data_IF_699145954735
#
_entry.id   IF_699145954735
#
_cell.length_a   1.000
_cell.length_b   1.000
_cell.length_c   1.000
_cell.angle_alpha   90.00
_cell.angle_beta   90.00
_cell.angle_gamma   90.00
#
_symmetry.space_group_name_H-M   'P 1'
#
loop_
_entity.id
_entity.type
_entity.pdbx_description
1 polymer ?
#
# COMPACT_ATOMS: atom_id res chain seq x y z
N UNK A 1 -18.27 -95.25 -90.94
CA UNK A 1 -18.76 -94.41 -90.08
C UNK A 1 -18.96 -95.47 -89.13
N UNK A 2 -18.68 -94.48 -87.79
CA UNK A 2 -19.30 -94.71 -86.48
C UNK A 2 -17.89 -95.28 -85.28
N UNK A 3 -16.90 -95.25 -85.37
CA UNK A 3 -15.48 -95.50 -84.38
C UNK A 3 -14.50 -94.23 -84.06
N UNK A 4 -14.95 -93.15 -83.82
CA UNK A 4 -14.07 -92.22 -83.01
C UNK A 4 -15.15 -91.19 -82.30
N UNK A 5 -16.55 -91.70 -82.00
CA UNK A 5 -16.71 -91.03 -80.82
C UNK A 5 -16.54 -91.54 -79.15
N UNK A 6 -16.19 -92.69 -79.13
CA UNK A 6 -15.80 -93.41 -77.72
C UNK A 6 -14.44 -93.11 -76.82
N UNK A 7 -13.75 -92.47 -77.73
CA UNK A 7 -12.65 -92.46 -76.33
C UNK A 7 -12.30 -91.07 -76.24
N UNK A 8 -12.91 -90.41 -76.92
CA UNK A 8 -13.19 -88.38 -76.07
C UNK A 8 -14.07 -88.49 -75.07
N UNK A 9 -15.05 -89.09 -75.00
CA UNK A 9 -15.87 -88.63 -73.74
C UNK A 9 -15.23 -89.17 -72.56
N UNK A 10 -14.10 -90.47 -72.32
CA UNK A 10 -13.73 -90.51 -71.38
C UNK A 10 -12.69 -89.99 -70.68
N UNK A 11 -12.10 -89.16 -71.31
CA UNK A 11 -10.82 -88.23 -71.33
C UNK A 11 -11.59 -86.67 -70.47
N UNK A 12 -12.52 -86.32 -71.40
CA UNK A 12 -13.50 -85.62 -70.91
C UNK A 12 -14.28 -85.54 -69.53
N UNK A 13 -14.71 -87.29 -69.18
CA UNK A 13 -15.21 -87.30 -67.76
C UNK A 13 -14.35 -87.01 -67.10
N UNK A 14 -13.15 -87.63 -66.80
CA UNK A 14 -11.95 -87.24 -66.13
C UNK A 14 -11.64 -85.81 -65.37
N UNK A 15 -11.86 -84.88 -66.62
CA UNK A 15 -11.46 -83.96 -66.96
C UNK A 15 -12.46 -82.93 -66.45
N UNK A 16 -13.76 -83.33 -66.33
CA UNK A 16 -14.59 -82.86 -65.81
C UNK A 16 -14.97 -83.22 -63.95
N UNK A 17 -14.24 -84.53 -63.83
CA UNK A 17 -14.23 -84.49 -62.39
C UNK A 17 -12.71 -84.11 -62.02
N UNK A 18 -11.76 -83.54 -62.57
CA UNK A 18 -10.51 -82.98 -61.53
C UNK A 18 -11.23 -81.49 -61.85
N UNK A 19 -12.07 -80.91 -62.85
CA UNK A 19 -12.56 -79.56 -62.68
C UNK A 19 -13.66 -79.26 -61.50
N UNK A 20 -14.52 -80.58 -61.14
CA UNK A 20 -15.18 -80.50 -60.46
C UNK A 20 -14.44 -80.73 -58.97
N UNK A 21 -13.76 -81.14 -58.79
CA UNK A 21 -12.89 -81.81 -57.33
C UNK A 21 -12.18 -79.88 -57.19
N UNK A 22 -11.54 -79.60 -58.20
CA UNK A 22 -10.76 -77.81 -58.20
C UNK A 22 -12.05 -76.79 -57.81
N UNK A 23 -13.21 -76.81 -58.39
CA UNK A 23 -14.25 -76.55 -58.28
C UNK A 23 -14.67 -76.67 -56.70
N UNK A 24 -14.44 -77.42 -56.03
CA UNK A 24 -14.91 -77.69 -54.67
C UNK A 24 -14.03 -77.57 -53.50
N UNK A 25 -12.78 -77.43 -53.46
CA UNK A 25 -11.48 -77.61 -53.01
C UNK A 25 -11.75 -75.33 -53.14
N UNK A 26 -11.88 -75.37 -54.26
CA UNK A 26 -11.73 -73.24 -54.49
C UNK A 26 -13.58 -72.99 -53.50
N UNK A 27 -14.03 -73.73 -53.88
CA UNK A 27 -15.16 -73.22 -52.73
C UNK A 27 -14.54 -73.23 -51.32
N UNK A 28 -14.31 -74.20 -51.21
CA UNK A 28 -13.49 -74.59 -49.54
C UNK A 28 -12.65 -73.36 -49.09
N UNK A 29 -11.62 -73.18 -49.41
CA UNK A 29 -10.82 -72.34 -49.61
C UNK A 29 -11.88 -71.10 -49.39
N UNK A 30 -12.56 -70.63 -50.17
CA UNK A 30 -13.27 -69.12 -50.59
C UNK A 30 -14.39 -69.40 -48.93
N UNK A 31 -14.76 -70.31 -48.81
CA UNK A 31 -14.85 -70.72 -47.07
C UNK A 31 -14.40 -70.31 -45.91
N UNK A 32 -13.30 -70.90 -46.08
CA UNK A 32 -12.32 -70.55 -45.12
C UNK A 32 -11.68 -69.43 -44.88
N UNK A 33 -11.04 -68.60 -45.87
CA UNK A 33 -11.18 -67.46 -46.60
C UNK A 33 -12.39 -66.54 -45.71
N UNK A 34 -13.69 -66.64 -45.57
CA UNK A 34 -14.49 -65.57 -45.34
C UNK A 34 -14.78 -66.03 -44.10
N UNK A 35 -14.28 -66.96 -43.45
CA UNK A 35 -14.55 -67.53 -41.72
C UNK A 35 -13.55 -66.60 -41.65
N UNK A 36 -12.17 -66.72 -41.85
CA UNK A 36 -10.77 -66.08 -41.65
C UNK A 36 -11.50 -64.03 -41.38
N UNK A 37 -12.03 -64.08 -42.43
CA UNK A 37 -12.39 -62.18 -42.77
C UNK A 37 -13.46 -61.58 -41.87
N UNK A 38 -14.23 -62.83 -41.25
CA UNK A 38 -14.99 -62.94 -39.94
C UNK A 38 -14.66 -62.44 -38.68
N UNK A 39 -13.27 -63.26 -38.74
CA UNK A 39 -12.61 -63.43 -37.74
C UNK A 39 -11.59 -62.48 -37.23
N UNK A 40 -11.36 -62.21 -38.60
CA UNK A 40 -10.70 -60.83 -38.58
C UNK A 40 -11.40 -59.13 -38.30
N UNK A 41 -12.70 -59.25 -38.84
CA UNK A 41 -13.48 -58.18 -38.44
C UNK A 41 -13.82 -58.17 -37.28
N UNK A 42 -13.91 -59.16 -36.43
CA UNK A 42 -14.43 -59.72 -35.04
C UNK A 42 -12.83 -59.12 -34.37
N UNK A 43 -11.64 -59.23 -34.66
CA UNK A 43 -10.46 -58.82 -33.83
C UNK A 43 -10.10 -57.19 -34.26
N UNK A 44 -10.51 -56.69 -35.71
CA UNK A 44 -10.41 -55.60 -35.36
C UNK A 44 -10.86 -54.05 -34.25
N UNK A 45 -12.14 -54.37 -33.44
CA UNK A 45 -12.44 -53.77 -32.66
C UNK A 45 -11.48 -54.11 -31.65
N UNK A 46 -11.34 -54.92 -31.04
CA UNK A 46 -10.41 -54.97 -29.96
C UNK A 46 -9.35 -54.86 -30.15
N UNK A 47 -8.38 -54.57 -31.15
CA UNK A 47 -7.26 -53.97 -31.17
C UNK A 47 -7.33 -52.74 -31.51
N UNK A 48 -8.29 -51.87 -31.70
CA UNK A 48 -9.03 -50.57 -32.00
C UNK A 48 -9.13 -50.15 -30.42
N UNK A 49 -9.68 -50.96 -29.15
CA UNK A 49 -9.46 -51.04 -28.21
C UNK A 49 -8.35 -50.83 -26.89
N UNK A 50 -7.60 -51.91 -27.23
CA UNK A 50 -6.22 -52.17 -26.39
C UNK A 50 -5.38 -50.76 -27.53
N UNK A 51 -5.58 -50.62 -28.71
CA UNK A 51 -4.66 -49.33 -29.37
C UNK A 51 -5.21 -47.80 -28.60
N UNK A 52 -6.78 -48.21 -27.97
CA UNK A 52 -6.85 -46.72 -27.46
C UNK A 52 -6.34 -46.68 -25.83
N UNK A 53 -6.46 -48.01 -25.30
CA UNK A 53 -5.68 -48.39 -23.82
C UNK A 53 -4.42 -48.24 -23.36
N UNK A 54 -3.75 -48.32 -24.91
CA UNK A 54 -2.42 -48.31 -24.98
C UNK A 54 -1.54 -46.89 -24.11
N UNK A 55 -2.05 -46.30 -24.42
CA UNK A 55 -1.20 -44.96 -24.54
C UNK A 55 -1.73 -44.53 -22.70
N UNK A 56 -3.07 -44.73 -22.18
CA UNK A 56 -2.93 -44.66 -20.47
C UNK A 56 -2.80 -45.58 -20.11
N UNK A 57 -2.06 -46.61 -20.11
CA UNK A 57 -1.40 -48.16 -19.70
C UNK A 57 -0.16 -47.63 -19.78
N UNK A 58 0.66 -47.19 -20.94
CA UNK A 58 1.79 -46.46 -20.80
C UNK A 58 2.38 -45.47 -19.87
N UNK A 59 1.59 -44.43 -19.81
CA UNK A 59 1.18 -43.02 -18.76
C UNK A 59 1.62 -43.90 -17.56
N UNK A 60 0.92 -44.45 -17.17
CA UNK A 60 0.76 -45.23 -15.83
C UNK A 60 1.90 -45.88 -15.67
N UNK A 61 2.21 -46.77 -16.20
CA UNK A 61 3.56 -47.55 -16.41
C UNK A 61 4.97 -46.86 -16.41
N UNK A 62 4.56 -45.51 -17.20
CA UNK A 62 5.84 -44.47 -16.72
C UNK A 62 6.88 -44.57 -15.75
N UNK A 63 6.27 -43.86 -14.58
CA UNK A 63 6.96 -44.17 -13.34
C UNK A 63 7.74 -45.34 -12.76
N UNK A 64 6.97 -46.39 -13.39
CA UNK A 64 7.85 -47.88 -13.05
C UNK A 64 9.19 -48.46 -13.74
N UNK A 65 9.29 -47.19 -15.41
CA UNK A 65 10.08 -47.49 -16.22
C UNK A 65 11.17 -46.53 -16.10
N UNK A 66 11.20 -45.18 -15.29
CA UNK A 66 11.85 -44.42 -15.42
C UNK A 66 13.03 -44.91 -14.68
N UNK A 67 14.24 -44.28 -14.97
CA UNK A 67 15.64 -44.44 -14.65
C UNK A 67 15.55 -44.61 -12.81
N UNK A 68 16.41 -45.68 -11.89
CA UNK A 68 15.90 -45.75 -10.51
C UNK A 68 16.95 -45.03 -9.91
N UNK A 69 17.78 -44.33 -10.46
CA UNK A 69 18.31 -42.89 -9.63
C UNK A 69 17.54 -41.68 -10.33
N UNK A 70 17.04 -41.55 -10.96
CA UNK A 70 16.21 -40.29 -10.87
C UNK A 70 15.33 -40.56 -10.21
N UNK A 71 14.86 -41.51 -10.16
CA UNK A 71 13.36 -41.74 -9.55
C UNK A 71 13.64 -41.08 -7.46
N UNK A 72 14.87 -41.74 -7.22
CA UNK A 72 15.88 -41.69 -5.73
C UNK A 72 15.76 -40.39 -6.07
N UNK A 73 16.53 -39.87 -6.85
CA UNK A 73 16.79 -37.99 -6.85
C UNK A 73 15.61 -37.00 -6.66
N UNK A 74 14.32 -37.66 -7.29
CA UNK A 74 13.49 -36.96 -7.60
C UNK A 74 12.57 -36.92 -6.44
N UNK A 75 12.74 -37.35 -5.04
CA UNK A 75 12.29 -37.21 -3.20
C UNK A 75 13.19 -36.21 -2.97
N UNK A 76 14.48 -36.00 -3.57
CA UNK A 76 15.42 -34.51 -2.58
C UNK A 76 14.92 -33.31 -3.52
N UNK A 77 14.71 -33.42 -4.97
CA UNK A 77 14.43 -32.46 -5.50
C UNK A 77 12.80 -31.98 -5.17
N UNK A 78 11.84 -32.92 -4.69
CA UNK A 78 10.30 -32.42 -4.44
C UNK A 78 10.75 -31.79 -2.96
N UNK A 79 11.19 -32.63 -1.94
CA UNK A 79 11.58 -31.83 -0.80
C UNK A 79 12.40 -30.69 -0.67
N UNK A 80 13.11 -30.30 -1.79
CA UNK A 80 13.93 -29.12 -1.84
C UNK A 80 13.15 -27.84 -1.75
N UNK A 81 11.73 -27.69 -2.70
CA UNK A 81 10.99 -26.65 -3.05
C UNK A 81 9.81 -27.20 -2.22
N UNK A 82 9.22 -27.79 -1.69
CA UNK A 82 8.14 -28.51 -1.06
C UNK A 82 8.22 -28.14 0.12
N UNK A 83 9.64 -27.98 1.02
CA UNK A 83 9.56 -27.43 2.38
C UNK A 83 10.00 -26.08 2.48
N UNK A 84 10.40 -25.38 1.70
CA UNK A 84 9.96 -24.03 1.49
C UNK A 84 8.75 -23.66 1.34
N UNK A 85 7.87 -23.70 0.19
CA UNK A 85 7.15 -23.35 -0.52
C UNK A 85 6.06 -23.84 0.68
N UNK A 86 5.94 -24.57 1.37
CA UNK A 86 5.13 -25.01 3.03
C UNK A 86 5.69 -24.11 4.08
N UNK A 87 6.69 -23.57 4.27
CA UNK A 87 7.12 -22.37 4.88
C UNK A 87 6.78 -21.24 4.50
N UNK A 88 6.66 -20.48 3.11
CA UNK A 88 6.10 -19.53 2.61
C UNK A 88 4.35 -19.57 2.81
N UNK A 89 3.96 -20.81 2.98
CA UNK A 89 2.25 -20.92 3.30
C UNK A 89 1.89 -20.80 4.66
N UNK A 90 2.91 -21.39 5.73
CA UNK A 90 2.83 -21.25 7.24
C UNK A 90 2.77 -19.39 7.67
N UNK A 91 3.72 -18.87 7.36
CA UNK A 91 3.65 -17.52 7.44
C UNK A 91 2.71 -16.68 6.55
N UNK A 92 1.98 -17.21 5.64
CA UNK A 92 1.06 -16.23 4.77
C UNK A 92 -0.30 -16.48 5.86
N UNK A 93 -0.26 -17.88 6.20
CA UNK A 93 -1.63 -18.54 7.22
C UNK A 93 -1.49 -17.83 8.88
N UNK A 94 -0.09 -17.23 9.13
CA UNK A 94 0.10 -16.53 10.50
C UNK A 94 -0.40 -15.14 10.18
N UNK A 95 0.10 -14.58 8.94
CA UNK A 95 -0.15 -13.21 8.48
C UNK A 95 -2.04 -13.04 8.39
N UNK A 96 -2.96 -13.91 8.40
CA UNK A 96 -4.37 -14.12 8.19
C UNK A 96 -4.60 -14.28 9.57
N UNK A 97 -3.75 -15.40 10.59
CA UNK A 97 -4.07 -14.84 12.12
C UNK A 97 -4.09 -13.94 12.79
N UNK A 98 -3.09 -12.54 12.30
CA UNK A 98 -2.87 -11.96 12.73
C UNK A 98 -4.17 -10.41 12.26
N UNK A 99 -4.99 -11.02 11.12
CA UNK A 99 -6.06 -9.92 11.22
C UNK A 99 -7.39 -9.72 12.30
N UNK A 100 -7.63 -10.48 12.72
CA UNK A 100 -8.40 -10.63 13.65
C UNK A 100 -7.77 -9.35 14.98
N UNK A 101 -6.68 -9.12 14.99
CA UNK A 101 -5.92 -8.68 16.00
C UNK A 101 -5.84 -6.98 15.61
N UNK A 102 -5.86 -7.16 14.05
CA UNK A 102 -5.83 -5.72 13.81
C UNK A 102 -6.85 -5.11 13.22
N UNK A 103 -8.24 -5.85 13.13
CA UNK A 103 -9.57 -5.46 13.17
C UNK A 103 -9.57 -4.60 14.51
N UNK A 104 -8.98 -4.74 15.23
CA UNK A 104 -9.43 -4.31 16.99
C UNK A 104 -8.75 -2.92 16.84
N UNK A 105 -9.77 -2.34 18.04
CA UNK A 105 -9.44 -1.15 17.85
C UNK A 105 -8.12 -0.51 18.16
N UNK A 106 -7.34 0.57 17.66
CA UNK A 106 -5.68 0.51 18.43
C UNK A 106 -6.37 1.46 20.22
N UNK A 107 -7.53 1.78 20.52
CA UNK A 107 -7.72 2.63 21.48
C UNK A 107 -7.41 1.47 22.89
N UNK A 108 -7.64 0.34 22.75
CA UNK A 108 -7.41 -0.51 23.89
C UNK A 108 -6.46 -0.88 24.02
N UNK A 109 -5.11 -0.93 23.04
CA UNK A 109 -4.06 -1.45 23.46
C UNK A 109 -2.77 -1.07 22.61
N UNK A 110 -2.65 0.17 22.52
CA UNK A 110 -1.79 0.78 21.31
C UNK A 110 -0.72 0.36 21.17
N UNK A 111 0.36 -0.12 22.53
CA UNK A 111 1.67 -1.17 21.92
C UNK A 111 1.47 -2.18 21.79
N UNK A 112 0.91 -3.31 22.22
CA UNK A 112 -0.05 -4.45 21.52
C UNK A 112 -0.33 -4.39 19.64
N UNK A 113 -0.83 -3.42 19.67
CA UNK A 113 -1.50 -2.63 17.78
C UNK A 113 -0.01 -2.63 17.52
N UNK A 114 0.50 -2.12 17.39
CA UNK A 114 2.29 -1.59 16.69
C UNK A 114 3.24 -2.89 16.71
N UNK A 115 2.93 -3.14 18.29
CA UNK A 115 3.40 -4.88 17.81
C UNK A 115 3.08 -6.05 16.88
N UNK A 116 1.58 -6.23 16.82
CA UNK A 116 0.83 -6.84 15.46
C UNK A 116 1.31 -6.23 14.25
N UNK A 117 1.53 -5.12 14.06
CA UNK A 117 1.40 -4.48 13.04
C UNK A 117 3.44 -4.82 12.61
N UNK A 118 4.19 -4.60 13.50
CA UNK A 118 5.18 -4.86 12.96
C UNK A 118 5.47 -6.56 12.93
N UNK A 119 4.97 -7.53 13.02
CA UNK A 119 5.13 -8.76 12.81
C UNK A 119 4.50 -8.92 11.18
N UNK A 120 3.44 -8.05 11.15
CA UNK A 120 2.68 -7.97 9.73
C UNK A 120 3.89 -7.32 8.86
N UNK A 121 3.92 -6.25 8.97
CA UNK A 121 5.34 -6.20 8.10
C UNK A 121 6.70 -7.04 8.04
N UNK A 122 7.23 -7.77 9.46
CA UNK A 122 8.34 -8.42 8.84
C UNK A 122 7.68 -9.79 8.05
N UNK A 123 6.95 -10.15 8.35
CA UNK A 123 5.93 -11.57 7.64
C UNK A 123 5.32 -11.20 6.14
N UNK A 124 5.24 -9.79 6.00
CA UNK A 124 4.78 -9.26 4.54
C UNK A 124 6.49 -9.11 3.64
N UNK A 125 7.34 -8.63 4.44
CA UNK A 125 8.72 -8.65 3.65
C UNK A 125 9.14 -9.69 3.10
N UNK A 126 9.32 -10.74 4.31
CA UNK A 126 9.87 -12.27 4.37
C UNK A 126 9.01 -12.86 3.28
N UNK A 127 8.02 -12.78 2.82
CA UNK A 127 6.49 -13.10 2.10
C UNK A 127 7.40 -12.85 0.59
N UNK A 128 7.84 -11.24 0.83
CA UNK A 128 7.88 -10.84 -0.78
C UNK A 128 9.54 -11.18 -1.48
N UNK A 129 10.56 -11.31 -0.37
CA UNK A 129 11.59 -11.70 -0.55
C UNK A 129 11.87 -13.63 -0.76
N UNK A 130 10.58 -14.34 -0.14
CA UNK A 130 10.40 -15.81 -0.75
C UNK A 130 9.72 -16.38 -1.22
N UNK A 131 8.35 -15.73 -1.70
CA UNK A 131 7.85 -16.08 -2.98
C UNK A 131 8.10 -15.98 -3.91
N UNK A 132 9.02 -15.20 -4.56
CA UNK A 132 9.78 -15.52 -5.94
C UNK A 132 10.79 -16.46 -5.98
N UNK A 133 11.33 -16.54 -5.13
CA UNK A 133 12.72 -18.23 -4.90
C UNK A 133 11.23 -19.12 -5.01
N UNK A 134 10.55 -19.53 -3.95
CA UNK A 134 9.46 -20.72 -4.03
C UNK A 134 8.92 -20.86 -5.28
N UNK A 135 8.60 -19.78 -5.98
CA UNK A 135 8.25 -19.91 -7.17
C UNK A 135 8.88 -20.92 -8.45
N UNK A 136 10.68 -20.05 -8.13
CA UNK A 136 11.68 -20.95 -9.26
C UNK A 136 11.88 -21.96 -8.56
N UNK A 137 12.07 -22.33 -7.10
CA UNK A 137 12.55 -24.01 -6.70
C UNK A 137 11.34 -24.79 -7.09
N UNK A 138 9.71 -24.38 -6.99
CA UNK A 138 8.95 -25.27 -7.49
C UNK A 138 8.57 -25.40 -9.34
N UNK A 139 9.80 -24.49 -10.05
CA UNK A 139 10.07 -24.28 -12.00
C UNK A 139 10.31 -25.42 -12.02
N UNK A 140 11.82 -25.32 -11.01
CA UNK A 140 13.02 -26.23 -11.39
C UNK A 140 12.61 -27.48 -11.06
N UNK A 141 11.68 -28.09 -10.22
CA UNK A 141 11.23 -29.42 -10.39
C UNK A 141 10.38 -30.02 -11.44
N UNK A 142 9.59 -28.77 -11.94
CA UNK A 142 8.93 -29.26 -12.94
C UNK A 142 9.33 -29.42 -14.39
N UNK A 143 10.52 -28.66 -14.67
CA UNK A 143 11.60 -28.67 -15.56
C UNK A 143 11.96 -30.35 -15.16
N UNK A 144 12.46 -30.30 -13.57
CA UNK A 144 13.41 -31.65 -13.73
C UNK A 144 12.16 -33.21 -14.05
N UNK A 145 11.08 -32.75 -13.65
CA UNK A 145 10.26 -33.95 -13.98
C UNK A 145 9.96 -34.24 -15.17
N UNK A 146 9.67 -33.36 -16.31
CA UNK A 146 10.03 -33.13 -17.37
C UNK A 146 11.15 -33.78 -18.30
N UNK A 147 12.26 -33.43 -17.66
CA UNK A 147 13.10 -33.27 -18.37
C UNK A 147 13.34 -35.57 -18.45
N UNK A 148 13.01 -35.92 -16.81
CA UNK A 148 13.37 -37.65 -16.45
C UNK A 148 12.39 -38.27 -17.16
N UNK A 149 11.37 -37.88 -17.72
CA UNK A 149 9.57 -38.08 -18.09
C UNK A 149 9.06 -38.77 -16.99
N UNK A 150 9.05 -38.38 -15.43
CA UNK A 150 8.49 -39.40 -14.42
C UNK A 150 7.46 -39.00 -14.20
N UNK A 151 6.59 -38.16 -14.65
CA UNK A 151 4.75 -37.76 -14.50
C UNK A 151 4.44 -37.42 -15.69
N UNK A 152 2.97 -37.71 -15.53
CA UNK A 152 1.88 -37.33 -16.62
C UNK A 152 2.36 -36.08 -17.72
N UNK A 153 2.20 -35.92 -18.88
CA UNK A 153 1.71 -35.05 -19.38
C UNK A 153 1.34 -33.94 -19.18
N UNK A 154 -0.25 -34.60 -18.74
CA UNK A 154 -1.85 -33.88 -17.99
C UNK A 154 -1.15 -32.98 -16.51
N UNK A 155 -0.20 -33.88 -15.56
CA UNK A 155 0.09 -33.52 -14.90
C UNK A 155 1.04 -32.01 -14.47
N UNK A 156 2.08 -32.24 -15.58
CA UNK A 156 2.84 -31.57 -15.21
C UNK A 156 2.86 -30.00 -16.14
N UNK A 157 1.56 -30.18 -17.23
CA UNK A 157 0.52 -29.18 -17.23
C UNK A 157 0.18 -28.31 -16.78
N UNK A 158 -0.72 -29.10 -15.95
CA UNK A 158 -1.96 -28.58 -14.95
C UNK A 158 -0.35 -27.49 -13.82
N UNK A 159 0.39 -27.85 -13.41
CA UNK A 159 1.62 -27.14 -12.93
C UNK A 159 1.99 -26.53 -13.49
N UNK A 160 2.38 -25.59 -14.76
CA UNK A 160 2.86 -25.24 -15.31
C UNK A 160 1.88 -24.21 -15.49
N UNK A 161 0.48 -24.15 -15.64
CA UNK A 161 -0.32 -23.72 -15.56
C UNK A 161 -0.46 -22.74 -14.43
N UNK A 162 -0.56 -23.59 -12.99
CA UNK A 162 -0.52 -23.14 -11.70
C UNK A 162 0.45 -21.93 -11.25
N UNK A 163 1.92 -22.33 -11.78
CA UNK A 163 3.13 -21.30 -11.67
C UNK A 163 2.84 -20.43 -12.55
N UNK A 164 2.57 -20.63 -13.51
CA UNK A 164 2.38 -19.14 -14.35
C UNK A 164 1.03 -18.15 -13.89
N UNK A 165 0.35 -18.71 -13.23
CA UNK A 165 -0.91 -18.04 -12.48
C UNK A 165 -0.15 -17.37 -10.87
N UNK A 166 0.47 -18.03 -10.51
CA UNK A 166 1.65 -17.72 -9.56
C UNK A 166 2.55 -16.69 -9.82
N UNK A 167 2.95 -16.40 -10.82
CA UNK A 167 3.82 -15.43 -11.41
C UNK A 167 3.11 -14.17 -12.06
N UNK A 168 2.27 -14.31 -12.56
CA UNK A 168 1.20 -13.52 -12.93
C UNK A 168 0.67 -12.67 -11.52
N UNK A 169 0.60 -13.34 -10.72
CA UNK A 169 -0.14 -13.11 -9.39
C UNK A 169 1.67 -11.89 -8.38
N UNK A 170 2.60 -12.56 -8.84
CA UNK A 170 3.59 -11.83 -8.20
C UNK A 170 4.09 -10.88 -9.39
N UNK A 171 3.51 -10.04 -10.19
CA UNK A 171 3.93 -8.82 -10.82
C UNK A 171 3.83 -7.87 -9.86
N UNK A 172 4.95 -6.95 -9.87
CA UNK A 172 4.96 -5.13 -8.97
C UNK A 172 3.76 -4.81 -8.52
N UNK A 173 2.72 -4.83 -9.01
CA UNK A 173 1.59 -3.96 -8.49
C UNK A 173 1.04 -4.95 -7.47
N UNK A 174 0.51 -6.13 -7.63
CA UNK A 174 0.17 -7.16 -7.04
C UNK A 174 0.65 -7.98 -5.40
N UNK A 175 2.09 -7.69 -5.57
CA UNK A 175 3.43 -7.94 -4.64
C UNK A 175 3.11 -6.57 -3.28
N UNK A 176 2.56 -5.65 -3.43
CA UNK A 176 2.22 -4.34 -2.58
C UNK A 176 0.94 -5.06 -2.01
N UNK A 177 -0.36 -6.06 -1.91
CA UNK A 177 -1.22 -6.29 -2.29
C UNK A 177 -1.51 -7.66 -1.18
N UNK A 178 -0.22 -7.93 -1.44
CA UNK A 178 -0.12 -9.89 -0.62
C UNK A 178 -1.16 -9.79 0.50
N UNK A 179 -1.63 -9.36 1.54
CA UNK A 179 -2.32 -8.78 2.90
C UNK A 179 -4.06 -8.43 2.56
N UNK A 180 -4.21 -8.10 0.71
CA UNK A 180 -5.57 -7.49 0.61
C UNK A 180 -5.86 -6.51 0.72
N UNK A 181 -4.71 -5.47 1.23
CA UNK A 181 -4.72 -4.24 1.70
C UNK A 181 -5.08 -4.33 3.36
N UNK A 182 -4.71 -5.23 3.91
CA UNK A 182 -4.92 -4.91 5.78
C UNK A 182 -3.94 -4.30 6.28
N UNK A 183 -2.63 -3.94 5.81
CA UNK A 183 -1.50 -3.05 5.91
C UNK A 183 -1.99 -1.91 6.20
N UNK A 184 -2.39 -1.27 4.77
CA UNK A 184 -2.75 -0.32 4.59
C UNK A 184 -4.12 0.12 5.58
N UNK A 185 -5.08 -0.56 5.65
CA UNK A 185 -6.53 -0.51 6.42
C UNK A 185 -6.00 -0.43 8.07
N UNK A 186 -5.08 -1.22 8.37
CA UNK A 186 -4.29 -0.52 9.82
C UNK A 186 -3.83 0.72 9.92
N UNK A 187 -2.98 1.07 9.18
CA UNK A 187 -2.69 2.29 8.86
C UNK A 187 -3.50 3.62 8.74
N UNK A 188 -4.37 3.19 8.11
CA UNK A 188 -5.59 4.18 8.10
C UNK A 188 -6.24 4.37 9.47
N UNK A 189 -6.09 3.22 10.17
CA UNK A 189 -7.04 2.99 10.97
C UNK A 189 -5.69 4.12 12.52
N UNK A 190 -4.57 3.60 12.21
CA UNK A 190 -3.68 4.31 13.13
C UNK A 190 -3.47 5.75 12.93
N UNK A 191 -4.29 6.21 11.49
CA UNK A 191 -4.12 7.53 11.22
C UNK A 191 -5.28 8.80 11.63
N UNK A 192 -5.97 7.74 11.68
CA UNK A 192 -7.42 8.34 12.98
C UNK A 192 -7.18 7.91 13.88
N UNK A 193 -6.61 7.22 14.45
CA UNK A 193 -6.13 7.55 15.99
C UNK A 193 -4.94 8.68 16.21
N UNK A 194 -4.11 8.78 15.30
CA UNK A 194 -3.21 10.23 15.38
C UNK A 194 -4.11 11.74 15.51
N UNK A 195 -5.15 11.64 14.62
CA UNK A 195 -6.03 12.54 14.30
C UNK A 195 -6.98 12.64 15.28
N UNK A 196 -7.28 11.43 16.09
CA UNK A 196 -8.09 11.80 17.39
C UNK A 196 -7.77 12.21 18.33
N UNK A 197 -5.93 11.59 18.78
CA UNK A 197 -5.32 11.92 19.70
C UNK A 197 -5.29 13.32 19.86
N UNK A 198 -5.13 13.64 18.41
CA UNK A 198 -4.50 15.28 18.53
C UNK A 198 -6.06 16.11 18.42
N UNK A 199 -7.18 15.88 18.09
CA UNK A 199 -8.53 16.77 18.45
C UNK A 199 -8.78 16.38 19.92
N UNK A 200 -8.46 15.47 20.86
CA UNK A 200 -9.37 15.51 21.99
C UNK A 200 -8.37 15.74 23.17
N UNK A 201 -7.13 16.08 22.72
CA UNK A 201 -6.24 17.05 23.56
C UNK A 201 -5.88 18.17 22.82
N UNK A 202 -6.94 18.92 21.87
CA UNK A 202 -6.51 20.12 21.25
C UNK A 202 -7.56 21.07 22.44
N UNK A 203 -7.17 21.70 22.80
CA UNK A 203 -8.23 22.82 23.22
C UNK A 203 -7.65 24.25 22.97
N UNK A 204 -8.88 25.07 22.42
CA UNK A 204 -8.49 26.32 21.73
C UNK A 204 -7.94 27.16 23.25
N UNK A 205 -7.13 28.20 22.86
CA UNK A 205 -6.82 28.79 24.57
C UNK A 205 -7.02 30.36 24.34
N UNK A 206 -7.84 29.89 25.39
CA UNK A 206 -8.87 31.53 25.09
C UNK A 206 -7.90 32.82 25.58
N UNK A 207 -7.63 33.74 25.64
CA UNK A 207 -7.21 34.82 25.86
C UNK A 207 -7.90 35.17 27.26
N UNK A 208 -7.14 35.38 28.32
CA UNK A 208 -7.80 35.87 29.73
C UNK A 208 -7.80 37.71 29.32
N UNK A 209 -8.99 37.94 29.66
CA UNK A 209 -9.06 39.54 30.23
C UNK A 209 -8.08 40.02 31.04
N UNK A 210 -7.22 40.97 31.04
CA UNK A 210 -6.09 41.48 32.19
C UNK A 210 -6.61 42.03 33.64
N UNK A 211 -7.83 41.79 33.59
CA UNK A 211 -8.76 42.55 34.95
C UNK A 211 -8.86 41.69 35.99
N UNK A 212 -8.27 40.44 36.28
CA UNK A 212 -7.84 39.64 37.30
C UNK A 212 -6.99 39.37 38.15
N UNK A 213 -5.74 40.58 38.76
CA UNK A 213 -4.92 39.79 39.86
C UNK A 213 -3.49 39.56 39.36
N UNK A 214 -2.45 41.01 39.30
CA UNK A 214 -1.30 40.08 39.67
C UNK A 214 -0.04 39.81 38.66
N UNK A 215 0.89 40.08 38.99
CA UNK A 215 2.44 39.59 38.71
C UNK A 215 2.14 38.14 38.95
N UNK A 216 1.95 37.01 38.44
CA UNK A 216 2.40 35.55 38.13
C UNK A 216 2.12 34.88 36.77
N UNK A 217 3.76 34.62 36.80
CA UNK A 217 3.87 34.01 35.76
C UNK A 217 3.13 32.50 34.47
N UNK A 218 2.23 33.12 34.15
CA UNK A 218 1.21 32.38 33.84
C UNK A 218 1.73 31.78 32.87
N UNK A 219 2.66 30.36 33.06
CA UNK A 219 3.28 29.03 32.50
C UNK A 219 1.88 29.07 31.54
N UNK A 220 1.86 29.06 30.40
CA UNK A 220 0.88 28.45 29.35
C UNK A 220 0.78 27.07 29.67
N UNK A 221 -0.67 26.43 29.93
CA UNK A 221 -0.75 25.14 29.87
C UNK A 221 -0.37 24.66 28.93
N UNK A 222 0.70 23.36 29.53
CA UNK A 222 1.33 22.30 28.81
C UNK A 222 0.32 21.89 26.93
N UNK A 223 0.38 22.09 25.86
CA UNK A 223 -0.49 22.09 25.31
C UNK A 223 -0.82 20.85 24.83
N UNK A 224 -0.17 19.72 25.06
CA UNK A 224 -0.61 18.17 25.50
C UNK A 224 0.16 17.74 26.13
N UNK A 225 -0.39 16.07 27.18
CA UNK A 225 -0.58 15.57 28.29
C UNK A 225 1.00 14.81 27.35
N UNK A 226 2.51 15.14 28.10
CA UNK A 226 3.85 14.12 27.75
C UNK A 226 3.00 12.78 27.20
N UNK A 227 2.29 11.65 27.89
CA UNK A 227 2.02 10.32 27.21
C UNK A 227 1.31 10.27 26.49
N UNK A 228 0.51 11.57 25.97
CA UNK A 228 -0.31 11.23 24.64
C UNK A 228 1.13 11.52 23.40
N UNK A 229 1.83 12.62 24.00
CA UNK A 229 3.35 13.02 23.02
C UNK A 229 3.90 11.84 22.53
N UNK A 230 4.27 11.11 23.27
CA UNK A 230 4.77 9.54 23.50
C UNK A 230 3.51 8.72 22.54
N UNK A 231 2.76 8.63 22.71
CA UNK A 231 1.55 7.45 21.80
C UNK A 231 2.00 8.23 20.73
N UNK A 232 1.46 9.30 19.97
CA UNK A 232 2.09 10.10 18.99
C UNK A 232 2.80 9.64 18.23
N UNK A 233 3.68 9.88 19.09
CA UNK A 233 5.34 9.56 18.33
C UNK A 233 6.04 8.50 18.14
N UNK A 234 5.42 7.26 19.02
CA UNK A 234 4.88 5.78 18.73
C UNK A 234 4.47 5.68 17.21
N UNK A 235 3.52 6.18 16.76
CA UNK A 235 2.65 6.46 16.02
C UNK A 235 3.16 6.58 14.59
N UNK A 236 3.97 7.85 14.89
CA UNK A 236 4.52 8.86 13.50
C UNK A 236 5.84 7.65 13.39
N UNK A 237 6.56 7.23 13.81
CA UNK A 237 7.29 6.15 13.76
C UNK A 237 7.04 4.90 13.06
N UNK A 238 6.10 4.60 13.34
CA UNK A 238 5.51 3.79 12.07
C UNK A 238 5.19 3.97 10.84
N UNK A 239 3.95 5.02 10.95
CA UNK A 239 3.43 5.93 9.76
C UNK A 239 4.93 6.35 8.70
N UNK A 240 6.20 6.38 9.65
CA UNK A 240 7.40 6.87 8.77
C UNK A 240 7.66 5.63 8.13
N UNK A 241 7.87 4.59 8.89
CA UNK A 241 8.27 3.27 8.27
C UNK A 241 7.93 2.90 7.21
N UNK A 242 6.00 2.91 6.92
CA UNK A 242 5.61 2.82 5.73
C UNK A 242 5.47 4.00 4.64
N UNK A 243 6.13 4.91 5.38
CA UNK A 243 6.52 6.35 3.68
C UNK A 243 4.55 7.51 4.21
N UNK A 244 4.42 7.17 4.58
CA UNK A 244 2.98 8.16 5.38
C UNK A 244 3.40 9.32 5.74
N UNK A 245 4.38 9.90 5.79
CA UNK A 245 4.76 11.15 6.81
C UNK A 245 3.85 12.20 6.21
N UNK A 246 3.78 12.09 4.39
CA UNK A 246 3.08 13.70 4.34
C UNK A 246 1.89 13.74 4.86
N UNK A 247 0.81 12.67 5.07
CA UNK A 247 -0.56 12.20 5.22
C UNK A 247 -0.53 13.11 6.68
N UNK A 248 0.75 12.42 7.25
CA UNK A 248 1.09 12.52 8.97
C UNK A 248 0.51 14.10 8.88
N UNK A 249 1.68 14.73 8.54
CA UNK A 249 2.09 16.04 8.59
C UNK A 249 0.48 16.77 8.12
N UNK A 250 -0.44 16.43 7.00
CA UNK A 250 -1.40 16.82 6.61
C UNK A 250 -2.27 16.96 7.49
N UNK A 251 -2.71 16.16 8.39
CA UNK A 251 -3.40 15.69 9.67
C UNK A 251 -3.03 16.57 10.75
N UNK A 252 -1.88 16.52 11.10
CA UNK A 252 -1.24 17.22 11.88
C UNK A 252 -1.10 19.00 11.63
N UNK A 253 -1.15 19.44 10.37
CA UNK A 253 -1.29 20.66 10.28
C UNK A 253 -3.13 21.17 10.12
N UNK A 254 -3.44 20.59 9.68
CA UNK A 254 -5.40 20.57 9.49
C UNK A 254 -6.06 20.91 11.02
N UNK A 255 -5.67 19.85 11.68
CA UNK A 255 -6.12 19.27 13.37
C UNK A 255 -5.91 20.52 14.11
N UNK A 256 -4.48 20.89 13.92
CA UNK A 256 -3.44 21.63 14.88
C UNK A 256 -4.00 23.31 14.29
N UNK A 257 -4.33 23.70 12.92
CA UNK A 257 -4.08 24.53 12.21
C UNK A 257 -5.48 25.07 12.74
N UNK A 258 -6.67 24.40 12.49
CA UNK A 258 -7.92 24.64 12.60
C UNK A 258 -7.92 24.79 14.34
N UNK A 259 -7.02 24.41 15.33
CA UNK A 259 -7.48 24.72 16.93
C UNK A 259 -7.00 26.50 17.07
N UNK A 260 -5.66 26.45 16.30
CA UNK A 260 -5.25 27.70 16.29
C UNK A 260 -6.17 28.67 15.75
N UNK A 261 -6.38 28.31 14.36
CA UNK A 261 -7.54 29.51 13.71
C UNK A 261 -9.02 29.78 14.97
N UNK A 262 -9.42 28.40 15.47
CA UNK A 262 -10.71 28.80 16.26
C UNK A 262 -10.37 29.96 17.03
N UNK A 263 -8.87 29.68 17.74
CA UNK A 263 -8.45 30.30 19.11
C UNK A 263 -7.59 31.64 18.81
N UNK A 264 -7.81 32.21 17.83
CA UNK A 264 -7.99 33.42 16.94
C UNK A 264 -9.06 34.20 16.63
N UNK A 265 -10.26 32.93 15.68
CA UNK A 265 -11.52 33.88 15.65
C UNK A 265 -12.20 34.14 16.80
N UNK A 266 -11.44 33.78 17.94
CA UNK A 266 -12.57 34.07 19.37
C UNK A 266 -11.82 35.07 19.89
N UNK A 267 -10.49 36.13 19.17
CA UNK A 267 -10.72 36.94 19.44
C UNK A 267 -11.27 38.10 18.71
N UNK A 268 -11.85 37.78 17.46
CA UNK A 268 -12.94 38.99 17.20
C UNK A 268 -12.08 39.73 16.03
N UNK A 269 -11.38 39.18 15.29
CA UNK A 269 -10.18 39.80 14.18
C UNK A 269 -10.68 40.42 13.41
N UNK A 270 -12.12 40.87 12.91
CA UNK A 270 -12.85 41.42 11.47
C UNK A 270 -12.24 42.74 11.12
N UNK A 271 -11.75 43.27 12.69
CA UNK A 271 -10.99 44.67 12.04
C UNK A 271 -9.59 44.54 10.94
N UNK A 272 -8.86 42.77 11.01
CA UNK A 272 -7.93 42.74 10.25
C UNK A 272 -8.26 43.07 8.53
N UNK A 273 -9.10 42.65 8.25
CA UNK A 273 -10.48 42.98 6.73
C UNK A 273 -10.17 44.29 6.74
N UNK A 274 -10.31 45.32 7.48
CA UNK A 274 -10.83 46.72 6.89
C UNK A 274 -9.72 47.24 5.82
N UNK A 275 -10.29 47.43 5.16
CA UNK A 275 -9.86 48.10 3.83
C UNK A 275 -9.32 49.60 3.95
N UNK A 276 -8.44 49.97 3.06
CA UNK A 276 -7.65 51.30 3.21
C UNK A 276 -8.73 52.42 2.64
N UNK A 277 -10.15 51.85 2.39
CA UNK A 277 -10.86 53.04 2.21
C UNK A 277 -11.47 53.20 3.73
N UNK A 278 -12.37 52.18 4.11
CA UNK A 278 -12.73 52.65 5.72
C UNK A 278 -12.04 53.11 6.66
N UNK A 279 -10.49 52.39 6.80
CA UNK A 279 -9.58 53.02 7.55
C UNK A 279 -9.05 54.40 7.67
N UNK A 280 -9.41 55.11 6.37
CA UNK A 280 -9.26 56.51 6.46
C UNK A 280 -10.53 57.27 6.90
N UNK A 281 -11.88 56.70 7.26
CA UNK A 281 -12.89 57.37 7.54
C UNK A 281 -13.06 57.35 9.11
N UNK A 282 -12.64 56.06 9.79
CA UNK A 282 -12.77 56.05 11.20
C UNK A 282 -12.25 56.39 12.02
N UNK A 283 -12.64 57.59 12.97
CA UNK A 283 -11.69 58.23 14.35
C UNK A 283 -11.48 56.61 15.57
N UNK A 284 -11.77 55.80 15.52
CA UNK A 284 -11.27 55.27 16.16
C UNK A 284 -10.31 54.23 16.08
N UNK A 285 -9.21 54.46 14.85
CA UNK A 285 -7.99 53.55 14.78
C UNK A 285 -7.08 53.31 15.46
N UNK A 286 -6.79 54.32 16.67
CA UNK A 286 -5.69 54.06 17.56
C UNK A 286 -6.21 53.04 18.69
N UNK A 287 -7.72 52.53 18.66
CA UNK A 287 -7.82 51.57 19.40
C UNK A 287 -7.86 50.28 18.91
N UNK A 288 -8.19 50.10 17.15
CA UNK A 288 -7.76 49.53 16.59
C UNK A 288 -5.98 48.77 16.53
N UNK A 289 -5.05 49.59 16.72
CA UNK A 289 -3.55 49.09 16.39
C UNK A 289 -3.20 48.78 18.05
N UNK A 290 -3.93 48.90 18.96
CA UNK A 290 -3.18 49.06 20.57
C UNK A 290 -4.53 47.54 20.46
N UNK A 291 -5.69 47.30 19.79
CA UNK A 291 -5.98 45.75 20.12
C UNK A 291 -5.05 44.82 19.51
N UNK A 292 -4.38 44.92 17.75
CA UNK A 292 -3.53 45.07 16.59
C UNK A 292 -1.83 44.41 17.85
N UNK A 293 -1.81 45.20 18.56
CA UNK A 293 -0.54 44.77 19.27
C UNK A 293 -0.81 43.72 20.52
N UNK A 294 -2.05 43.50 21.11
CA UNK A 294 -1.99 43.19 21.57
C UNK A 294 -2.18 41.62 21.72
N UNK A 295 -3.52 41.29 20.18
CA UNK A 295 -3.43 40.33 19.77
C UNK A 295 -2.12 39.44 19.10
N UNK A 296 -0.96 40.24 18.40
CA UNK A 296 -0.45 39.81 17.75
C UNK A 296 0.41 39.83 19.04
N UNK A 297 0.71 40.12 20.23
CA UNK A 297 1.66 39.89 21.33
C UNK A 297 1.17 38.45 22.08
N UNK A 298 0.32 38.34 21.66
CA UNK A 298 -0.47 37.12 22.17
C UNK A 298 -0.17 35.66 21.36
N UNK A 299 -0.67 36.22 20.01
CA UNK A 299 -0.12 35.02 18.94
C UNK A 299 1.12 34.65 18.57
N UNK A 300 1.92 35.09 19.13
CA UNK A 300 3.18 35.09 19.04
C UNK A 300 3.99 34.50 20.04
N UNK A 301 3.78 35.29 21.47
CA UNK A 301 4.01 34.97 22.34
C UNK A 301 3.36 33.55 23.52
N UNK A 302 2.06 33.11 23.26
CA UNK A 302 1.39 32.22 23.95
C UNK A 302 0.93 31.18 22.41
N UNK A 303 0.29 31.38 21.30
CA UNK A 303 -0.12 30.35 20.16
C UNK A 303 1.01 29.73 19.86
N UNK A 304 2.10 31.12 19.16
CA UNK A 304 2.81 30.35 18.32
C UNK A 304 4.01 29.79 18.88
N UNK A 305 4.61 30.17 20.03
CA UNK A 305 5.42 29.65 20.61
C UNK A 305 4.84 28.22 21.63
N UNK A 306 3.71 28.27 22.02
CA UNK A 306 3.25 26.68 22.71
C UNK A 306 3.29 26.18 21.07
N UNK A 307 2.88 26.05 20.11
CA UNK A 307 2.81 25.59 18.85
C UNK A 307 4.21 25.20 18.17
N UNK A 308 4.89 25.93 18.21
CA UNK A 308 6.74 25.73 17.88
C UNK A 308 7.16 25.07 19.02
N UNK A 309 7.51 24.80 20.37
CA UNK A 309 7.41 23.40 21.39
C UNK A 309 6.72 22.01 20.64
N UNK A 310 5.48 22.64 20.56
CA UNK A 310 4.57 21.19 20.49
C UNK A 310 5.32 20.35 18.88
N UNK A 311 5.73 21.08 17.98
CA UNK A 311 5.97 20.81 16.67
C UNK A 311 7.36 20.08 17.09
N UNK A 312 8.38 20.80 18.01
CA UNK A 312 9.75 20.47 18.12
C UNK A 312 9.32 18.99 19.16
N UNK A 313 8.39 18.96 20.08
CA UNK A 313 8.44 17.32 20.88
C UNK A 313 7.55 16.42 19.92
N UNK A 314 6.89 16.83 19.37
CA UNK A 314 6.34 15.42 18.19
C UNK A 314 6.77 14.83 17.36
N UNK A 315 7.73 15.88 16.81
CA UNK A 315 8.58 15.72 15.54
C UNK A 315 10.19 15.55 16.07
N UNK A 316 11.02 15.61 17.09
CA UNK A 316 11.75 15.15 17.81
C UNK A 316 12.84 14.11 16.76
N UNK A 317 12.50 13.22 16.31
CA UNK A 317 12.99 12.29 15.70
C UNK A 317 13.25 12.22 14.40
N UNK A 318 12.51 13.16 13.64
CA UNK A 318 12.24 13.07 12.15
C UNK A 318 13.22 14.07 11.46
N UNK A 319 13.71 14.79 12.01
CA UNK A 319 14.76 15.85 11.85
C UNK A 319 14.53 17.15 11.13
N UNK A 320 15.14 18.55 11.17
CA UNK A 320 14.92 19.12 12.02
C UNK A 320 14.29 20.42 10.84
N UNK A 321 14.27 19.61 9.39
CA UNK A 321 13.84 20.44 8.18
C UNK A 321 12.19 19.81 7.88
N UNK A 322 11.72 18.96 8.67
CA UNK A 322 10.30 18.80 8.51
C UNK A 322 9.32 18.87 9.48
N UNK A 323 9.78 19.27 10.48
CA UNK A 323 9.02 20.07 11.59
C UNK A 323 8.64 21.58 11.17
N UNK A 324 10.51 22.48 10.70
CA UNK A 324 9.84 23.63 10.51
C UNK A 324 9.47 23.75 9.41
N UNK A 325 9.33 22.81 8.63
CA UNK A 325 8.48 23.06 7.26
C UNK A 325 6.72 22.53 7.94
N UNK A 326 6.63 22.04 8.50
CA UNK A 326 5.40 21.76 9.82
C UNK A 326 5.00 22.98 9.92
N UNK A 327 5.73 23.70 11.00
CA UNK A 327 5.65 24.91 11.53
C UNK A 327 5.42 26.01 10.85
N UNK A 328 5.98 26.19 9.69
CA UNK A 328 6.07 27.05 8.52
C UNK A 328 4.95 27.14 7.91
N UNK A 329 4.14 26.28 7.25
CA UNK A 329 2.97 25.93 6.86
C UNK A 329 1.92 26.20 8.04
N UNK A 330 1.58 25.69 8.84
CA UNK A 330 0.55 25.90 9.90
C UNK A 330 0.43 27.68 10.65
N UNK A 331 1.85 28.37 10.70
CA UNK A 331 2.02 29.25 10.82
C UNK A 331 1.48 30.58 10.01
N UNK A 332 1.82 29.82 8.27
CA UNK A 332 1.20 31.04 7.11
C UNK A 332 -0.83 30.28 7.37
N UNK A 333 -0.87 29.38 7.49
CA UNK A 333 -2.39 29.13 7.68
C UNK A 333 -2.98 29.89 8.38
N UNK A 334 -2.37 29.46 10.05
CA UNK A 334 -3.34 30.19 11.49
C UNK A 334 -3.71 31.55 11.20
N UNK A 335 -2.98 32.32 9.92
CA UNK A 335 -3.39 33.94 9.94
C UNK A 335 -2.42 35.00 10.73
N UNK A 336 -1.35 34.32 10.96
CA UNK A 336 -0.06 35.56 11.12
C UNK A 336 0.39 36.58 9.89
N UNK A 337 -0.58 35.81 8.09
CA UNK A 337 -0.42 36.67 7.20
C UNK A 337 -1.54 38.32 7.15
N UNK A 338 -2.49 37.17 7.68
CA UNK A 338 -3.29 38.90 7.80
C UNK A 338 -2.77 40.00 9.11
N UNK A 339 -2.08 39.40 10.10
CA UNK A 339 -1.67 41.13 11.12
C UNK A 339 -0.83 41.17 10.38
N UNK A 340 0.08 40.76 9.39
CA UNK A 340 1.31 41.24 8.89
C UNK A 340 0.38 42.63 7.76
N UNK A 341 -0.81 41.79 6.96
CA UNK A 341 -1.40 42.64 5.53
C UNK A 341 -2.01 44.00 6.75
N UNK A 342 -2.59 43.69 7.62
CA UNK A 342 -3.11 44.67 8.59
C UNK A 342 -1.94 45.68 8.93
N UNK A 343 -0.91 45.57 9.34
CA UNK A 343 0.17 46.25 9.59
C UNK A 343 0.47 47.21 7.91
N UNK A 344 0.50 46.09 7.04
CA UNK A 344 0.65 46.90 5.40
C UNK A 344 -0.08 47.68 5.05
N UNK A 345 -1.77 47.90 5.56
CA UNK A 345 -2.68 48.58 5.04
C UNK A 345 -2.34 49.89 5.75
N UNK A 346 -2.32 49.87 7.10
CA UNK A 346 -1.71 51.04 8.15
C UNK A 346 -1.05 51.72 7.38
N UNK A 347 0.30 51.24 6.63
CA UNK A 347 1.76 51.95 5.98
C UNK A 347 0.91 52.75 4.90
N UNK A 348 0.05 52.01 4.02
CA UNK A 348 -0.77 52.47 3.08
C UNK A 348 -1.61 53.41 3.32
N UNK A 349 -2.29 53.84 4.32
CA UNK A 349 -2.81 54.98 4.91
C UNK A 349 -2.48 56.50 4.12
N UNK A 350 -3.90 57.48 4.09
CA UNK A 350 -3.45 58.80 3.96
C UNK A 350 -2.29 59.13 4.76
N UNK A 351 -1.46 60.34 4.08
CA UNK A 351 -0.24 61.02 4.91
C UNK A 351 -0.67 62.13 5.73
N UNK A 352 -1.25 61.74 7.12
CA UNK A 352 -1.41 62.65 8.25
C UNK A 352 -0.88 62.78 9.46
N UNK A 353 -0.30 64.14 9.77
CA UNK A 353 0.20 63.93 11.50
C UNK A 353 0.16 62.88 12.26
N UNK A 354 -0.81 62.48 12.35
CA UNK A 354 -1.05 61.26 13.15
C UNK A 354 -0.93 60.28 12.47
N UNK A 355 -0.51 59.58 11.54
CA UNK A 355 -0.16 58.51 10.86
C UNK A 355 1.36 58.03 11.84
N UNK A 356 1.93 59.24 11.33
CA UNK A 356 3.56 59.55 12.36
C UNK A 356 3.54 58.36 13.78
N UNK A 357 2.74 59.12 14.81
CA UNK A 357 1.97 58.33 16.04
C UNK A 357 1.84 56.85 15.39
N UNK A 358 1.10 57.10 14.98
CA UNK A 358 0.55 55.27 14.79
C UNK A 358 1.18 54.39 13.80
N UNK A 359 2.56 54.80 13.07
CA UNK A 359 3.55 54.06 12.45
C UNK A 359 4.40 53.70 13.34
N UNK A 360 4.44 54.47 14.41
CA UNK A 360 5.65 54.18 15.69
C UNK A 360 5.06 53.72 16.92
N UNK A 361 3.86 53.37 16.65
CA UNK A 361 2.92 52.15 17.37
C UNK A 361 2.64 51.08 17.41
N UNK A 362 2.71 50.55 15.97
CA UNK A 362 3.37 49.86 15.45
C UNK A 362 4.63 49.31 15.28
N UNK A 363 5.38 50.11 14.51
CA UNK A 363 7.13 49.88 14.95
C UNK A 363 7.34 49.31 16.70
N UNK A 364 6.68 50.23 17.25
CA UNK A 364 6.96 49.45 18.74
C UNK A 364 6.88 48.30 19.53
N UNK A 365 5.32 47.93 18.72
CA UNK A 365 4.70 46.51 18.89
C UNK A 365 5.83 45.35 17.84
N UNK A 366 6.19 46.02 17.28
CA UNK A 366 6.57 44.64 16.30
C UNK A 366 8.31 44.61 16.65
N UNK A 367 8.75 45.83 17.22
CA UNK A 367 10.04 45.86 18.28
C UNK A 367 10.48 44.83 19.33
N UNK A 368 9.11 45.12 19.84
CA UNK A 368 8.94 44.61 21.28
C UNK A 368 8.71 43.19 21.10
N UNK A 369 8.12 42.33 19.68
CA UNK A 369 8.43 40.99 19.50
C UNK A 369 9.36 40.59 18.53
N UNK A 370 10.64 41.57 18.29
CA UNK A 370 11.43 41.30 17.43
C UNK A 370 11.99 39.62 17.62
N UNK A 371 12.52 39.81 18.73
CA UNK A 371 13.25 38.73 19.31
C UNK A 371 12.49 37.26 19.35
N UNK A 372 11.30 37.71 19.70
CA UNK A 372 10.11 35.94 19.31
C UNK A 372 10.32 35.50 18.34
N UNK A 373 9.81 36.63 17.05
CA UNK A 373 9.89 36.56 15.98
C UNK A 373 11.00 35.75 14.97
N UNK A 374 12.32 36.38 15.53
CA UNK A 374 13.76 35.77 15.00
C UNK A 374 13.64 34.20 15.64
N UNK A 375 13.40 33.94 16.93
CA UNK A 375 13.21 32.67 17.37
C UNK A 375 12.31 31.54 16.91
N UNK A 376 10.88 31.94 16.28
CA UNK A 376 9.87 31.13 15.71
C UNK A 376 9.65 31.19 14.34
N UNK A 377 10.76 32.08 13.35
CA UNK A 377 10.16 32.48 12.15
C UNK A 377 11.43 32.76 11.24
N UNK A 378 12.54 32.50 12.01
CA UNK A 378 13.88 32.26 12.25
C UNK A 378 14.35 31.12 11.08
N UNK A 379 13.57 30.25 10.68
CA UNK A 379 13.90 29.06 9.33
C UNK A 379 13.68 29.30 8.15
N UNK A 380 14.47 28.80 7.57
CA UNK A 380 14.70 28.87 5.71
C UNK A 380 13.36 28.94 5.66
N UNK A 381 12.62 27.75 5.85
CA UNK A 381 11.25 27.28 5.85
C UNK A 381 10.06 28.60 5.74
N UNK A 382 10.37 29.53 6.76
CA UNK A 382 9.46 30.68 6.99
C UNK A 382 10.04 31.96 6.33
N UNK A 383 10.74 31.67 5.37
CA UNK A 383 11.21 33.25 4.16
C UNK A 383 9.85 34.09 3.49
N UNK A 384 8.89 33.63 3.46
CA UNK A 384 7.75 34.37 3.36
C UNK A 384 7.16 35.11 4.58
N UNK A 385 7.01 34.90 5.57
CA UNK A 385 6.85 35.08 6.91
C UNK A 385 8.06 36.77 7.21
N UNK A 386 8.85 35.85 7.51
CA UNK A 386 10.12 36.83 7.17
C UNK A 386 10.44 38.02 6.54
N UNK A 387 9.93 37.83 4.64
CA UNK A 387 10.07 39.25 4.28
C UNK A 387 9.15 39.72 3.93
N UNK A 388 7.79 39.75 4.39
CA UNK A 388 6.61 40.21 5.14
C UNK A 388 6.92 41.37 6.09
N UNK A 389 7.35 40.27 6.84
CA UNK A 389 7.90 41.38 8.34
C UNK A 389 9.03 42.50 7.79
N UNK A 390 10.24 42.12 7.52
CA UNK A 390 11.11 43.12 6.89
C UNK A 390 10.12 44.19 5.64
N UNK A 391 9.51 43.85 5.01
CA UNK A 391 9.00 44.80 4.22
C UNK A 391 8.20 45.32 5.11
N UNK A 392 7.42 45.02 6.13
CA UNK A 392 6.90 46.03 7.04
C UNK A 392 7.50 46.64 7.73
N UNK A 393 8.46 46.24 8.13
CA UNK A 393 9.70 47.33 8.89
C UNK A 393 10.19 48.13 8.07
N UNK A 394 10.21 47.99 6.65
CA UNK A 394 11.03 48.86 5.82
C UNK A 394 10.09 49.96 5.70
N UNK A 395 9.17 50.06 5.41
CA UNK A 395 7.52 50.96 5.51
C UNK A 395 7.33 51.93 6.14
N UNK A 396 7.24 51.03 7.37
CA UNK A 396 7.10 51.95 8.58
C UNK A 396 7.94 52.59 8.77
#
# INVERSE_FOLDING_TARGET
>A
MAESAGTNVKGDAERIQNLMAARKSLKLSIEKSRVLGLALAKAGPRLDEIHQRLPSLEAAVRPIRADKDALVAVGGHINRAVGPAAAVLKVFDAVHGLEKSLLSDPRNDLPGYLSVLKRLEEALRFLGENCGLAIQWLEDIVEYLEDNSVADERYLSNLKKSLKNLRELQSEDERARLDGGLLDAALDKLEGEFRRLLTEHSVPLPMSSPSALGEQAVIAPSPLPVIVIQKLQAILGRLIANNRLEKCISIYVDVRGSTVRASLQALDLDYLEISVTEFNDVQSIEGYIAKWGRHLEFAVKHLFEAEYKLCNEVFERIGLDVWMGCFAKKAAQAGILAFLQFGKTVTESKKDPIKLLKLLDIFASLNKLRLDFNKLFGGAACSEIQNLTRDLIKRV
#
